data_IF_380077236021
#
_entry.id   IF_380077236021
#
_cell.length_a   1.000
_cell.length_b   1.000
_cell.length_c   1.000
_cell.angle_alpha   90.00
_cell.angle_beta   90.00
_cell.angle_gamma   90.00
#
_symmetry.space_group_name_H-M   'P 1'
#
loop_
_entity.id
_entity.type
_entity.pdbx_description
1 polymer ?
#
# COMPACT_ATOMS: atom_id res chain seq x y z
N UNK A 1 7.98 12.35 -95.18
CA UNK A 1 7.91 12.82 -94.17
C UNK A 1 6.99 14.48 -94.17
N UNK A 2 6.17 13.62 -93.14
CA UNK A 2 5.02 15.25 -93.00
C UNK A 2 5.94 16.37 -92.33
N UNK A 3 5.43 17.71 -93.10
CA UNK A 3 6.27 18.73 -92.14
C UNK A 3 5.13 19.39 -91.26
N UNK A 4 4.85 18.75 -90.25
CA UNK A 4 4.57 19.35 -89.18
C UNK A 4 4.43 21.11 -89.30
N UNK A 5 3.06 20.87 -89.45
CA UNK A 5 2.51 22.54 -90.18
C UNK A 5 2.98 22.58 -88.31
N UNK A 6 3.66 24.18 -88.29
CA UNK A 6 3.76 24.82 -87.21
C UNK A 6 2.32 25.49 -87.19
N UNK A 7 1.70 25.14 -86.14
CA UNK A 7 0.31 25.57 -85.57
C UNK A 7 0.13 27.29 -85.67
N UNK A 8 -0.95 27.76 -85.78
CA UNK A 8 -0.83 29.51 -86.25
C UNK A 8 -0.44 30.39 -84.87
N UNK A 9 0.13 31.57 -85.05
CA UNK A 9 0.67 31.35 -83.36
C UNK A 9 -0.66 32.65 -82.69
N UNK A 10 -2.04 32.65 -83.54
CA UNK A 10 -3.21 33.32 -82.75
C UNK A 10 -3.97 31.51 -82.04
N UNK A 11 -3.65 30.71 -82.63
CA UNK A 11 -4.30 29.38 -82.25
C UNK A 11 -3.74 29.03 -80.82
N UNK A 12 -2.00 29.33 -80.68
CA UNK A 12 -1.34 29.09 -80.04
C UNK A 12 -1.42 30.19 -78.84
N UNK A 13 -1.82 31.09 -78.83
CA UNK A 13 -2.35 32.41 -77.58
C UNK A 13 -3.64 32.21 -76.86
N UNK A 14 -4.41 31.44 -77.69
CA UNK A 14 -5.69 31.20 -77.26
C UNK A 14 -5.65 29.71 -76.07
N UNK A 15 -5.12 28.87 -76.46
CA UNK A 15 -4.49 27.93 -75.98
C UNK A 15 -3.31 28.29 -75.15
N UNK A 16 -2.87 29.00 -75.15
CA UNK A 16 -1.91 29.55 -73.80
C UNK A 16 -2.69 29.95 -72.70
N UNK A 17 -3.89 31.22 -73.14
CA UNK A 17 -4.90 31.79 -72.20
C UNK A 17 -5.90 30.81 -71.80
N UNK A 18 -6.28 29.70 -72.17
CA UNK A 18 -7.21 28.72 -71.82
C UNK A 18 -6.27 27.68 -70.82
N UNK A 19 -5.00 27.13 -70.97
CA UNK A 19 -4.60 26.50 -70.18
C UNK A 19 -3.96 27.23 -68.91
N UNK A 20 -3.75 28.50 -68.84
CA UNK A 20 -3.82 29.40 -68.09
C UNK A 20 -4.32 29.69 -67.01
N UNK A 21 -6.08 29.50 -67.11
CA UNK A 21 -6.89 30.07 -67.10
C UNK A 21 -7.18 28.37 -66.37
N UNK A 22 -7.06 27.01 -66.65
CA UNK A 22 -7.68 25.71 -66.12
C UNK A 22 -6.31 25.35 -65.00
N UNK A 23 -5.43 25.87 -65.30
CA UNK A 23 -4.04 26.11 -64.18
C UNK A 23 -4.61 27.04 -62.85
N UNK A 24 -4.87 28.52 -63.20
CA UNK A 24 -5.30 29.16 -62.10
C UNK A 24 -6.57 28.68 -61.35
N UNK A 25 -7.38 27.81 -61.71
CA UNK A 25 -8.58 27.41 -61.28
C UNK A 25 -7.83 25.90 -60.41
N UNK A 26 -7.49 25.27 -60.99
CA UNK A 26 -6.43 23.56 -60.19
C UNK A 26 -5.69 24.36 -58.90
N UNK A 27 -4.78 25.30 -59.32
CA UNK A 27 -4.36 26.15 -58.16
C UNK A 27 -5.17 26.35 -56.53
N UNK A 28 -6.12 27.24 -57.40
CA UNK A 28 -7.02 27.53 -56.58
C UNK A 28 -7.99 26.51 -55.57
N UNK A 29 -8.09 25.30 -56.34
CA UNK A 29 -9.08 24.03 -55.70
C UNK A 29 -7.97 23.49 -54.84
N UNK A 30 -6.79 23.14 -54.96
CA UNK A 30 -5.62 22.49 -54.35
C UNK A 30 -5.32 23.28 -52.73
N UNK A 31 -5.39 25.01 -53.06
CA UNK A 31 -5.88 25.63 -52.00
C UNK A 31 -6.54 25.12 -51.08
N UNK A 32 -7.89 25.57 -51.03
CA UNK A 32 -8.85 24.88 -50.58
C UNK A 32 -8.71 23.46 -49.84
N UNK A 33 -8.33 22.71 -50.72
CA UNK A 33 -8.44 20.75 -50.54
C UNK A 33 -7.58 21.17 -49.11
N UNK A 34 -6.05 21.93 -49.18
CA UNK A 34 -5.00 22.02 -48.58
C UNK A 34 -5.66 22.76 -46.86
N UNK A 35 -6.29 23.56 -47.14
CA UNK A 35 -6.59 24.39 -46.37
C UNK A 35 -7.68 23.28 -45.42
N UNK A 36 -8.92 22.73 -46.16
CA UNK A 36 -9.75 21.97 -45.21
C UNK A 36 -9.07 20.55 -44.49
N UNK A 37 -7.70 20.26 -45.18
CA UNK A 37 -7.18 18.93 -44.33
C UNK A 37 -6.41 19.74 -43.06
N UNK A 38 -5.77 20.87 -42.97
CA UNK A 38 -5.49 21.05 -42.10
C UNK A 38 -6.63 21.31 -41.02
N UNK A 39 -7.52 22.26 -41.30
CA UNK A 39 -8.90 22.09 -39.96
C UNK A 39 -9.10 20.69 -40.18
N UNK A 40 -9.49 19.75 -40.87
CA UNK A 40 -9.45 18.53 -40.23
C UNK A 40 -8.52 17.58 -39.34
N UNK A 41 -7.62 17.82 -39.44
CA UNK A 41 -6.41 17.56 -38.88
C UNK A 41 -6.09 18.39 -37.18
N UNK A 42 -6.54 19.29 -37.32
CA UNK A 42 -6.97 20.06 -36.17
C UNK A 42 -7.78 19.83 -35.19
N UNK A 43 -9.22 19.69 -35.49
CA UNK A 43 -10.42 19.12 -35.11
C UNK A 43 -10.20 17.70 -34.57
N UNK A 44 -9.53 16.61 -35.46
CA UNK A 44 -8.59 15.50 -35.00
C UNK A 44 -8.04 15.34 -33.88
N UNK A 45 -7.18 16.40 -33.72
CA UNK A 45 -6.17 16.67 -32.81
C UNK A 45 -7.18 17.03 -31.06
N UNK A 46 -8.12 17.89 -31.58
CA UNK A 46 -8.54 18.61 -30.34
C UNK A 46 -9.64 17.68 -29.63
N UNK A 47 -9.93 16.70 -30.78
CA UNK A 47 -11.41 15.28 -30.11
C UNK A 47 -10.10 14.76 -29.17
N UNK A 48 -8.91 13.92 -29.50
CA UNK A 48 -7.94 13.65 -29.17
C UNK A 48 -7.85 13.91 -27.83
N UNK A 49 -7.11 15.09 -28.02
CA UNK A 49 -7.04 15.82 -26.44
C UNK A 49 -8.53 15.64 -25.65
N UNK A 50 -9.26 16.15 -26.20
CA UNK A 50 -10.95 15.93 -24.99
C UNK A 50 -10.70 14.01 -24.64
N UNK A 51 -10.63 13.26 -25.46
CA UNK A 51 -10.79 12.01 -25.14
C UNK A 51 -9.51 11.52 -24.49
N UNK A 52 -8.49 11.73 -24.14
CA UNK A 52 -7.52 11.74 -23.42
C UNK A 52 -7.71 12.37 -21.91
N UNK A 53 -8.07 13.71 -21.80
CA UNK A 53 -8.63 14.38 -20.73
C UNK A 53 -9.87 13.69 -20.33
N UNK A 54 -10.38 13.09 -20.94
CA UNK A 54 -12.18 12.50 -20.10
C UNK A 54 -11.96 10.92 -19.46
N UNK A 55 -10.34 10.45 -19.86
CA UNK A 55 -9.91 9.47 -20.00
C UNK A 55 -9.27 9.23 -18.16
N UNK A 56 -8.16 10.73 -18.43
CA UNK A 56 -7.67 11.02 -17.35
C UNK A 56 -8.78 11.08 -16.40
N UNK A 57 -9.66 11.99 -16.19
CA UNK A 57 -10.85 11.97 -15.54
C UNK A 57 -11.47 10.85 -14.42
N UNK A 58 -11.76 9.67 -15.55
CA UNK A 58 -12.49 8.69 -15.08
C UNK A 58 -11.60 8.16 -14.63
N UNK A 59 -10.77 7.38 -14.88
CA UNK A 59 -9.46 6.90 -14.08
C UNK A 59 -9.66 6.96 -13.12
N UNK A 60 -9.39 8.56 -13.08
CA UNK A 60 -9.06 9.44 -11.55
C UNK A 60 -9.92 9.25 -10.67
N UNK A 61 -11.38 9.07 -10.85
CA UNK A 61 -12.79 9.13 -10.01
C UNK A 61 -12.67 7.22 -9.55
N UNK A 62 -12.28 6.43 -10.23
CA UNK A 62 -12.21 5.07 -10.08
C UNK A 62 -10.77 4.76 -9.04
N UNK A 63 -10.49 5.46 -8.83
CA UNK A 63 -9.17 5.63 -8.00
C UNK A 63 -9.46 6.17 -6.78
N UNK A 64 -10.22 7.06 -6.50
CA UNK A 64 -10.73 8.03 -5.66
C UNK A 64 -11.50 6.67 -4.64
N UNK A 65 -12.21 6.51 -6.06
CA UNK A 65 -13.59 5.43 -5.36
C UNK A 65 -13.51 4.09 -4.81
N UNK A 66 -12.04 3.23 -5.44
CA UNK A 66 -11.94 2.42 -4.31
C UNK A 66 -10.61 2.63 -3.21
N UNK A 67 -9.88 3.75 -3.41
CA UNK A 67 -9.48 4.25 -2.22
C UNK A 67 -9.81 4.07 -0.82
N UNK A 68 -11.09 5.38 -1.35
CA UNK A 68 -12.03 5.38 0.02
C UNK A 68 -12.61 3.54 0.56
N UNK A 69 -13.05 2.68 -0.43
CA UNK A 69 -13.22 1.91 -0.18
C UNK A 69 -12.70 1.20 0.74
N UNK A 70 -11.09 1.13 0.48
CA UNK A 70 -9.93 0.03 1.06
C UNK A 70 -9.88 0.73 2.13
N UNK A 71 -9.64 2.29 2.87
CA UNK A 71 -9.56 2.98 3.87
C UNK A 71 -10.93 2.62 4.38
N UNK A 72 -11.93 2.01 4.31
CA UNK A 72 -12.69 1.52 4.81
C UNK A 72 -13.34 0.35 5.59
N UNK A 73 -12.53 -0.71 4.72
CA UNK A 73 -11.78 -2.05 4.92
C UNK A 73 -11.01 -2.06 6.18
N UNK A 74 -9.77 -1.05 5.97
CA UNK A 74 -8.84 -0.70 6.80
C UNK A 74 -9.71 -0.53 8.31
N UNK A 75 -10.72 0.70 7.97
CA UNK A 75 -10.93 0.99 9.44
C UNK A 75 -12.03 0.19 9.92
N UNK A 76 -12.47 -1.16 9.13
CA UNK A 76 -13.38 -2.41 9.85
C UNK A 76 -12.29 -2.83 9.94
N UNK A 77 -11.55 -3.30 9.54
CA UNK A 77 -10.47 -4.57 10.42
C UNK A 77 -9.90 -3.62 11.54
N UNK A 78 -9.63 -2.44 11.89
CA UNK A 78 -9.22 -2.21 12.84
C UNK A 78 -10.47 -1.86 13.85
N UNK A 79 -11.34 -1.99 13.31
CA UNK A 79 -12.88 -2.24 14.50
C UNK A 79 -12.34 -3.97 15.13
N UNK A 80 -12.35 -3.95 14.43
CA UNK A 80 -13.11 -5.61 14.56
C UNK A 80 -11.71 -6.38 15.77
N UNK A 81 -10.68 -5.73 15.30
CA UNK A 81 -9.23 -6.38 16.45
C UNK A 81 -9.65 -5.78 17.14
N UNK A 82 -10.92 -6.46 17.95
CA UNK A 82 -11.10 -6.28 19.57
C UNK A 82 -9.70 -7.17 20.41
N UNK A 83 -9.36 -7.86 19.86
CA UNK A 83 -7.90 -9.20 20.69
C UNK A 83 -6.82 -8.20 20.33
N UNK A 84 -5.92 -7.04 20.04
CA UNK A 84 -4.87 -6.20 20.23
C UNK A 84 -5.31 -5.70 21.98
N UNK A 85 -6.42 -4.89 22.32
CA UNK A 85 -6.53 -4.83 23.38
C UNK A 85 -6.82 -6.00 24.54
N UNK A 86 -6.99 -7.10 24.36
CA UNK A 86 -7.12 -7.96 24.86
C UNK A 86 -5.75 -8.80 25.19
N UNK A 87 -5.23 -8.92 24.15
CA UNK A 87 -3.59 -9.10 24.09
C UNK A 87 -2.89 -8.31 24.94
N UNK A 88 -2.85 -6.80 24.90
CA UNK A 88 -2.09 -6.03 25.44
C UNK A 88 -2.28 -5.86 27.03
N UNK A 89 -3.29 -6.27 27.49
CA UNK A 89 -4.00 -6.66 28.85
C UNK A 89 -3.32 -7.94 28.94
N UNK A 90 -3.43 -8.70 28.51
CA UNK A 90 -2.69 -9.85 28.97
C UNK A 90 -0.97 -10.13 28.94
N UNK A 91 -0.29 -9.27 27.67
CA UNK A 91 0.87 -8.89 28.07
C UNK A 91 1.36 -8.30 29.41
N UNK A 92 0.81 -6.90 29.69
CA UNK A 92 0.80 -6.05 30.84
C UNK A 92 0.12 -7.17 32.05
N UNK A 93 -0.62 -7.97 32.35
CA UNK A 93 -1.07 -8.72 33.48
C UNK A 93 0.87 -9.58 33.13
N UNK A 94 0.81 -10.48 32.00
CA UNK A 94 2.51 -11.25 32.09
C UNK A 94 3.09 -10.34 32.62
N UNK A 95 3.70 -9.58 32.34
CA UNK A 95 4.95 -8.20 32.67
C UNK A 95 4.81 -7.77 34.29
N UNK A 96 3.64 -7.51 34.70
CA UNK A 96 3.54 -6.63 35.96
C UNK A 96 2.80 -7.65 37.10
N UNK A 97 2.77 -8.87 36.63
CA UNK A 97 2.47 -9.89 37.84
C UNK A 97 3.62 -10.59 38.57
N UNK A 98 4.93 -10.79 37.54
CA UNK A 98 6.15 -11.12 38.39
C UNK A 98 6.43 -9.92 39.57
N UNK A 99 6.49 -8.86 38.80
CA UNK A 99 7.27 -8.14 39.84
C UNK A 99 6.29 -7.39 41.76
N UNK A 100 5.20 -7.41 41.17
CA UNK A 100 4.55 -7.50 42.41
C UNK A 100 4.32 -8.39 43.02
N UNK A 101 4.69 -9.80 42.60
CA UNK A 101 4.96 -11.21 43.36
C UNK A 101 6.23 -11.14 44.00
N UNK A 102 7.51 -10.55 43.17
CA UNK A 102 8.73 -10.67 43.40
C UNK A 102 8.72 -9.49 45.00
N UNK A 103 7.81 -7.91 44.63
CA UNK A 103 7.34 -6.89 45.89
C UNK A 103 7.01 -7.74 47.01
N UNK A 104 6.26 -8.60 46.91
CA UNK A 104 5.17 -9.29 47.98
C UNK A 104 6.32 -9.98 48.53
N UNK A 105 7.34 -10.65 47.96
CA UNK A 105 7.67 -11.78 48.39
C UNK A 105 9.12 -10.61 49.56
N UNK A 106 10.09 -10.02 48.81
CA UNK A 106 10.33 -9.07 49.56
C UNK A 106 10.06 -8.80 50.92
N UNK A 107 8.93 -8.04 51.04
CA UNK A 107 8.11 -7.80 52.14
C UNK A 107 7.42 -8.77 52.77
N UNK A 108 7.27 -9.85 52.65
CA UNK A 108 7.27 -11.04 53.61
C UNK A 108 8.59 -11.65 53.86
N UNK A 109 9.71 -11.89 53.45
CA UNK A 109 10.43 -12.27 54.06
C UNK A 109 11.46 -10.86 55.11
N UNK A 110 10.92 -9.41 54.92
CA UNK A 110 11.75 -8.77 56.10
C UNK A 110 10.89 -8.92 57.24
N UNK A 111 9.61 -9.17 57.22
CA UNK A 111 8.54 -9.51 58.27
C UNK A 111 8.75 -11.21 59.45
N UNK A 112 9.82 -11.78 58.99
CA UNK A 112 10.46 -13.15 58.66
C UNK A 112 8.96 -13.59 59.45
N UNK A 113 9.85 -15.00 60.31
CA UNK A 113 8.82 -16.20 60.46
C UNK A 113 7.52 -15.89 61.83
N UNK A 114 7.49 -14.34 62.18
CA UNK A 114 6.54 -13.86 62.72
C UNK A 114 5.36 -13.25 62.05
N UNK A 115 5.63 -13.03 61.03
CA UNK A 115 4.22 -12.50 59.95
C UNK A 115 3.99 -13.73 58.94
N UNK A 116 3.67 -15.00 59.54
CA UNK A 116 3.70 -16.08 59.16
C UNK A 116 2.62 -16.68 57.92
N UNK A 117 1.29 -15.36 58.29
CA UNK A 117 -0.20 -14.95 57.35
C UNK A 117 0.41 -14.73 55.92
N UNK A 118 1.44 -13.77 55.77
CA UNK A 118 1.87 -12.99 54.65
C UNK A 118 2.51 -14.06 54.15
N UNK A 119 3.58 -14.37 54.81
CA UNK A 119 4.57 -15.66 54.07
C UNK A 119 3.59 -16.82 53.47
N UNK A 120 2.57 -17.40 53.94
CA UNK A 120 1.86 -18.26 53.52
C UNK A 120 1.02 -18.27 52.35
N UNK A 121 0.56 -16.36 52.40
CA UNK A 121 -0.67 -16.25 51.72
C UNK A 121 0.64 -16.16 49.84
N UNK A 122 2.15 -15.30 50.11
CA UNK A 122 2.86 -15.14 49.14
C UNK A 122 3.15 -16.50 48.65
N UNK A 123 3.72 -17.56 49.17
CA UNK A 123 4.13 -18.67 48.88
C UNK A 123 3.13 -19.37 48.45
N UNK A 124 1.70 -18.99 47.99
CA UNK A 124 0.42 -19.70 47.56
C UNK A 124 0.53 -18.93 46.26
N UNK A 125 0.66 -18.14 46.44
CA UNK A 125 0.23 -17.02 45.32
C UNK A 125 1.61 -17.55 43.87
N UNK A 126 3.05 -17.45 44.91
CA UNK A 126 4.18 -17.49 44.02
C UNK A 126 3.58 -19.03 43.24
N UNK A 127 3.36 -20.16 43.96
CA UNK A 127 3.15 -21.57 43.47
C UNK A 127 2.18 -21.74 42.27
N UNK A 128 1.07 -20.30 42.41
CA UNK A 128 0.25 -20.58 41.32
C UNK A 128 1.14 -19.88 39.89
N UNK A 129 1.70 -18.96 39.95
CA UNK A 129 3.11 -18.74 39.01
C UNK A 129 3.53 -19.99 38.18
N UNK A 130 3.53 -19.98 37.27
CA UNK A 130 3.88 -21.03 36.04
C UNK A 130 5.49 -21.50 36.05
N UNK A 131 5.97 -20.03 36.44
CA UNK A 131 7.44 -20.48 36.49
C UNK A 131 8.17 -20.91 37.85
N UNK A 132 7.65 -20.89 38.69
CA UNK A 132 7.92 -21.31 40.24
C UNK A 132 7.26 -22.57 40.02
N UNK A 133 6.55 -23.04 39.74
CA UNK A 133 5.72 -24.34 39.80
C UNK A 133 6.39 -25.25 39.50
N UNK A 134 7.19 -25.02 37.82
CA UNK A 134 7.78 -25.81 37.12
C UNK A 134 9.27 -25.62 37.51
N UNK A 135 9.88 -24.67 38.05
CA UNK A 135 11.02 -24.70 39.09
C UNK A 135 11.38 -25.53 40.31
N UNK A 136 10.35 -25.74 40.92
CA UNK A 136 9.82 -26.35 41.71
C UNK A 136 9.84 -27.89 42.05
N UNK A 137 9.23 -27.75 41.29
CA UNK A 137 8.76 -29.19 40.65
C UNK A 137 10.00 -30.01 39.85
N UNK A 138 11.16 -29.42 39.21
CA UNK A 138 11.65 -29.87 38.68
C UNK A 138 13.31 -29.86 39.61
N UNK A 139 13.14 -28.92 40.64
CA UNK A 139 14.16 -29.08 41.57
C UNK A 139 14.22 -30.40 41.97
N UNK A 140 13.40 -30.50 42.61
CA UNK A 140 13.14 -32.36 43.16
C UNK A 140 13.63 -33.40 42.16
N UNK A 141 13.75 -32.97 40.51
CA UNK A 141 14.38 -34.35 40.03
C UNK A 141 15.79 -34.12 39.42
N UNK A 142 16.40 -32.81 39.38
CA UNK A 142 17.31 -32.23 39.17
C UNK A 142 18.36 -31.95 40.28
N UNK A 143 19.53 -32.67 40.87
CA UNK A 143 20.49 -32.75 42.00
C UNK A 143 21.29 -32.28 41.32
N UNK A 144 22.49 -30.94 42.13
CA UNK A 144 23.93 -30.45 41.50
C UNK A 144 23.69 -29.32 40.31
N UNK A 145 25.28 -29.24 39.47
CA UNK A 145 25.22 -28.34 38.78
C UNK A 145 24.54 -28.29 37.87
N UNK A 146 24.03 -29.78 37.03
CA UNK A 146 22.65 -29.39 36.12
C UNK A 146 21.69 -28.43 36.12
N UNK A 147 21.25 -27.89 37.54
CA UNK A 147 20.08 -27.51 38.07
C UNK A 147 20.01 -25.93 37.12
N UNK A 148 21.16 -25.77 37.54
CA UNK A 148 21.59 -24.04 37.27
C UNK A 148 21.14 -24.17 35.74
N UNK A 149 21.69 -24.77 34.85
CA UNK A 149 22.02 -24.95 33.43
C UNK A 149 20.96 -25.30 32.80
N UNK A 150 19.99 -25.85 33.59
CA UNK A 150 18.44 -26.03 33.21
C UNK A 150 17.24 -25.15 33.36
N UNK A 151 17.94 -24.36 34.57
CA UNK A 151 17.60 -23.20 35.17
C UNK A 151 17.60 -21.99 33.79
N UNK A 152 18.47 -21.67 33.38
CA UNK A 152 19.06 -21.10 32.25
C UNK A 152 18.16 -21.20 30.94
N UNK A 153 18.57 -22.65 30.66
CA UNK A 153 17.84 -22.66 29.55
C UNK A 153 16.27 -22.54 29.46
N UNK A 154 15.82 -22.97 30.73
CA UNK A 154 14.23 -22.85 30.54
C UNK A 154 14.14 -20.88 30.79
N UNK A 155 14.76 -19.93 31.57
CA UNK A 155 14.88 -18.38 31.56
C UNK A 155 14.50 -18.01 29.93
N UNK A 156 15.55 -19.04 29.58
CA UNK A 156 15.95 -18.48 28.03
C UNK A 156 14.39 -18.66 26.75
N UNK A 157 13.67 -19.45 27.86
CA UNK A 157 12.58 -19.96 26.68
C UNK A 157 11.58 -19.40 26.93
N UNK A 158 11.65 -18.22 28.10
CA UNK A 158 10.22 -18.07 28.34
C UNK A 158 10.40 -16.16 28.79
N UNK A 159 11.97 -15.98 28.92
CA UNK A 159 11.89 -14.41 28.03
C UNK A 159 11.71 -14.23 26.44
#
# INVERSE_FOLDING_TARGET
MRQAMEPEPELLLQQALENVEVVQNYWWELGHQLEGLWESASQTSDVLKQHFDDLKGTHGKFLDERLVTVLQEVGTIKQTIKPLDDCQKLIEHRVNTPEGLVQEGEIAMLGGVEENEKLWSFTKKALHYNGVRWMMTLRHKVTGSSFVNVLQIILRMYM
#
